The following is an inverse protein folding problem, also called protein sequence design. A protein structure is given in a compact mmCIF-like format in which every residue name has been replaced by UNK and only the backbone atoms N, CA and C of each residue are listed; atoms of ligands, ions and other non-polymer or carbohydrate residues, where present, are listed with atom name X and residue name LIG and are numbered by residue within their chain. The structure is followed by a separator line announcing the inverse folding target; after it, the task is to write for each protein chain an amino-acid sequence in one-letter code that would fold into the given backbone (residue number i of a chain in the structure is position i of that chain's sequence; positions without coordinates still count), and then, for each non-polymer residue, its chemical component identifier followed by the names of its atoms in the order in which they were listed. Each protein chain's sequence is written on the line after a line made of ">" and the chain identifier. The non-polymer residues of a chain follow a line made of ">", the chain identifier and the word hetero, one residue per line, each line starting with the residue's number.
data_IF_365815659334
#
_entry.id   IF_365815659334
#
_cell.length_a   1.000
_cell.length_b   1.000
_cell.length_c   1.000
_cell.angle_alpha   90.00
_cell.angle_beta   90.00
_cell.angle_gamma   90.00
#
_symmetry.space_group_name_H-M   'P 1'
#
loop_
_entity.id
_entity.type
_entity.pdbx_description
1 polymer ?
#
# COMPACT_ATOMS: atom_id res chain seq x y z
N UNK A 1 -19.93 3.68 0.12
CA UNK A 1 -21.51 3.78 0.63
C UNK A 1 -20.75 3.23 2.40
N UNK A 2 -21.33 3.86 3.19
CA UNK A 2 -20.65 4.07 4.95
C UNK A 2 -21.55 2.94 5.36
N UNK A 3 -21.20 1.76 5.69
CA UNK A 3 -21.65 1.17 6.74
C UNK A 3 -21.43 1.79 8.27
N UNK A 4 -22.62 2.45 9.05
CA UNK A 4 -22.50 3.21 10.38
C UNK A 4 -23.45 1.68 11.18
N UNK A 5 -22.03 1.05 11.95
CA UNK A 5 -22.75 0.46 12.95
C UNK A 5 -21.94 1.42 14.56
N UNK A 6 -23.20 1.89 14.95
CA UNK A 6 -23.46 2.80 15.94
C UNK A 6 -22.22 4.12 16.11
N UNK A 7 -22.54 5.13 17.20
CA UNK A 7 -21.88 6.13 17.39
C UNK A 7 -20.66 5.61 18.50
N UNK A 8 -19.85 4.86 17.58
CA UNK A 8 -18.75 4.20 17.97
C UNK A 8 -17.42 5.40 17.51
N UNK A 9 -16.47 5.90 19.32
CA UNK A 9 -15.20 7.18 19.20
C UNK A 9 -14.52 6.50 18.39
N UNK A 10 -14.24 5.31 17.33
CA UNK A 10 -13.78 4.75 16.58
C UNK A 10 -13.07 5.86 15.67
N UNK A 11 -11.26 5.55 15.56
CA UNK A 11 -10.47 6.34 14.91
C UNK A 11 -10.67 6.57 13.29
N UNK A 12 -10.36 7.35 12.48
CA UNK A 12 -10.43 7.47 10.78
C UNK A 12 -9.58 6.90 10.48
N UNK A 13 -9.62 6.36 9.41
CA UNK A 13 -8.40 5.96 8.72
C UNK A 13 -8.62 5.97 7.24
N UNK A 14 -7.56 6.29 6.32
CA UNK A 14 -7.96 6.61 5.06
C UNK A 14 -6.46 5.58 4.39
N UNK A 15 -6.97 5.10 3.71
CA UNK A 15 -6.27 3.83 2.78
C UNK A 15 -5.66 4.87 1.46
N UNK A 16 -4.54 4.46 1.32
CA UNK A 16 -4.11 4.52 0.22
C UNK A 16 -2.92 3.75 -1.17
N UNK A 17 -3.13 3.69 -2.15
CA UNK A 17 -2.26 2.89 -3.18
C UNK A 17 -1.66 3.59 -4.21
N UNK A 18 -0.71 2.61 -4.79
CA UNK A 18 0.04 3.85 -6.26
C UNK A 18 0.57 3.20 -6.90
N UNK A 19 1.17 4.31 -7.84
CA UNK A 19 0.65 5.06 -8.56
C UNK A 19 -0.36 4.89 -9.38
N UNK A 20 -1.48 5.49 -9.28
CA UNK A 20 -2.76 5.57 -10.25
C UNK A 20 -3.55 3.76 -10.41
N UNK A 21 -3.31 3.61 -8.65
CA UNK A 21 -3.84 2.67 -8.52
C UNK A 21 -5.60 2.69 -7.59
N UNK A 22 -6.41 2.27 -7.54
CA UNK A 22 -7.56 2.31 -7.03
C UNK A 22 -7.98 2.07 -5.45
N UNK A 23 -7.51 2.63 -4.70
CA UNK A 23 -7.82 2.41 -3.02
C UNK A 23 -9.42 1.60 -2.83
N UNK A 24 -10.48 1.71 -3.60
CA UNK A 24 -11.48 0.87 -3.66
C UNK A 24 -11.20 -0.63 -4.21
N UNK A 25 -10.99 -0.68 -5.23
CA UNK A 25 -10.26 -1.63 -5.76
C UNK A 25 -9.07 -2.62 -5.13
N UNK A 26 -8.56 -2.25 -4.47
CA UNK A 26 -7.40 -3.21 -3.79
C UNK A 26 -8.09 -3.02 -2.07
N UNK A 27 -8.14 -1.45 -1.92
CA UNK A 27 -8.22 -1.62 -0.17
C UNK A 27 -9.74 -1.55 0.43
N UNK A 28 -10.64 -1.58 -0.23
CA UNK A 28 -11.64 -1.40 0.22
C UNK A 28 -12.42 -3.30 -0.48
N UNK A 29 -12.14 -3.55 -1.49
CA UNK A 29 -12.57 -5.05 -1.84
C UNK A 29 -11.78 -6.09 -2.30
N UNK A 30 -10.35 -5.26 -2.37
CA UNK A 30 -8.98 -6.42 -2.24
C UNK A 30 -8.73 -6.84 -0.36
N UNK A 31 -8.53 -6.23 0.27
CA UNK A 31 -7.73 -6.21 1.29
C UNK A 31 -8.40 -6.18 2.31
N UNK A 32 -8.55 -4.88 2.92
CA UNK A 32 -9.06 -4.41 4.55
C UNK A 32 -10.40 -4.02 4.59
N UNK A 33 -11.27 -3.89 3.87
CA UNK A 33 -12.99 -3.67 3.21
C UNK A 33 -13.90 -4.88 3.75
N UNK A 34 -14.87 -4.22 4.34
CA UNK A 34 -15.46 -5.22 5.01
C UNK A 34 -16.57 -6.02 3.87
N UNK A 35 -16.15 -6.03 2.77
CA UNK A 35 -16.41 -7.06 1.46
C UNK A 35 -14.93 -7.55 0.99
N UNK A 36 -15.22 -8.52 0.71
CA UNK A 36 -14.12 -9.31 -0.76
C UNK A 36 -14.90 -9.20 -1.82
N UNK A 37 -14.26 -9.45 -2.62
CA UNK A 37 -14.64 -10.25 -4.25
C UNK A 37 -14.43 -11.17 -4.34
N UNK A 38 -15.39 -11.83 -5.09
CA UNK A 38 -15.21 -13.61 -5.58
C UNK A 38 -14.90 -13.57 -7.20
N UNK A 39 -14.54 -14.63 -7.74
CA UNK A 39 -14.55 -14.76 -8.97
C UNK A 39 -15.94 -14.83 -9.86
N UNK A 40 -16.79 -14.90 -9.32
CA UNK A 40 -18.07 -14.83 -9.86
C UNK A 40 -18.87 -13.03 -9.58
N UNK A 41 -17.54 -11.82 -9.65
CA UNK A 41 -17.91 -10.81 -9.39
C UNK A 41 -18.77 -10.50 -8.31
N UNK A 42 -18.53 -11.20 -7.49
CA UNK A 42 -19.38 -10.68 -6.29
C UNK A 42 -19.02 -10.40 -5.37
N UNK A 43 -19.54 -9.54 -4.28
CA UNK A 43 -19.05 -9.61 -2.97
C UNK A 43 -19.40 -10.59 -1.58
N UNK A 44 -18.95 -10.54 -0.98
CA UNK A 44 -18.94 -11.75 0.24
C UNK A 44 -18.27 -10.92 1.71
N UNK A 45 -19.02 -11.07 2.57
CA UNK A 45 -18.37 -10.37 4.27
C UNK A 45 -17.03 -10.89 4.38
N UNK A 46 -16.44 -9.70 4.62
CA UNK A 46 -14.53 -9.69 5.11
C UNK A 46 -14.33 -10.35 6.55
N UNK A 47 -14.42 -11.58 7.17
CA UNK A 47 -14.47 -11.76 8.69
C UNK A 47 -13.41 -10.88 9.34
N UNK A 48 -12.27 -10.50 9.12
CA UNK A 48 -11.53 -9.46 9.06
C UNK A 48 -10.73 -8.22 8.44
N UNK A 49 -12.44 -8.00 8.40
CA UNK A 49 -12.26 -6.30 8.10
C UNK A 49 -11.70 -5.56 9.68
N UNK A 50 -10.75 -4.04 8.69
CA UNK A 50 -10.26 -3.22 9.07
C UNK A 50 -11.41 -2.33 10.19
N UNK A 51 -12.85 -2.30 9.43
CA UNK A 51 -13.79 -1.01 9.88
C UNK A 51 -14.37 -2.01 11.34
N UNK A 52 -13.89 -3.39 11.70
CA UNK A 52 -14.08 -3.78 13.10
C UNK A 52 -13.56 -2.80 13.69
N UNK A 53 -12.49 -2.28 13.53
CA UNK A 53 -11.56 -1.22 14.50
C UNK A 53 -11.38 0.22 14.55
N UNK A 54 -11.84 0.46 13.12
CA UNK A 54 -11.86 1.73 12.68
C UNK A 54 -12.65 2.51 11.35
N UNK A 55 -13.52 3.16 11.74
CA UNK A 55 -13.77 4.34 10.19
C UNK A 55 -13.00 4.02 9.04
N UNK A 56 -13.37 3.32 8.47
CA UNK A 56 -12.17 3.59 6.96
C UNK A 56 -12.87 4.55 5.71
N UNK A 57 -11.92 5.71 5.10
CA UNK A 57 -12.06 5.93 3.97
C UNK A 57 -11.19 5.40 2.77
N UNK A 58 -12.13 5.10 1.73
CA UNK A 58 -11.17 4.60 0.41
C UNK A 58 -11.38 5.94 -0.67
N UNK A 59 -9.55 6.17 -0.46
CA UNK A 59 -9.88 7.45 -1.38
C UNK A 59 -9.15 7.04 -2.71
N UNK A 60 -10.17 7.55 -4.29
CA UNK A 60 -9.10 7.15 -5.54
C UNK A 60 -8.16 8.36 -5.96
N UNK A 61 -6.88 8.41 -5.91
CA UNK A 61 -6.44 9.36 -5.83
C UNK A 61 -4.86 8.95 -6.81
N UNK A 62 -4.48 10.22 -7.77
CA UNK A 62 -5.04 11.25 -7.99
C UNK A 62 -6.53 11.08 -9.31
N UNK A 63 -6.92 11.83 -9.97
CA UNK A 63 -7.16 12.66 -10.86
C UNK A 63 -7.17 11.35 -12.07
N UNK A 64 -8.29 10.88 -12.76
CA UNK A 64 -7.97 9.33 -13.72
C UNK A 64 -7.38 7.95 -12.83
N UNK A 65 -8.22 7.86 -11.65
CA UNK A 65 -8.08 6.63 -10.67
C UNK A 65 -9.28 6.07 -10.76
N UNK A 66 -9.69 5.15 -10.87
CA UNK A 66 -10.83 4.94 -10.69
C UNK A 66 -12.13 5.77 -11.15
N UNK A 67 -12.73 5.66 -10.26
CA UNK A 67 -14.01 7.16 -10.30
C UNK A 67 -13.69 8.60 -10.31
N UNK A 68 -12.52 8.70 -9.91
CA UNK A 68 -11.76 10.28 -9.70
C UNK A 68 -11.43 10.61 -10.91
N UNK A 69 -12.15 11.87 -11.57
CA UNK A 69 -12.00 12.44 -12.80
C UNK A 69 -12.29 14.06 -12.63
N UNK A 70 -11.56 14.95 -13.77
CA UNK A 70 -11.91 16.31 -14.14
C UNK A 70 -12.50 16.44 -15.40
N UNK A 71 -12.80 17.58 -15.15
CA UNK A 71 -13.48 17.88 -16.87
C UNK A 71 -12.14 18.60 -17.72
N UNK A 72 -10.90 18.93 -16.61
CA UNK A 72 -10.03 20.00 -17.64
C UNK A 72 -8.75 19.00 -18.51
N UNK A 73 -8.86 19.08 -19.41
CA UNK A 73 -7.94 17.66 -20.11
C UNK A 73 -6.64 17.97 -19.61
N UNK A 74 -5.63 19.57 -19.26
CA UNK A 74 -4.62 19.38 -19.15
C UNK A 74 -4.43 18.70 -18.05
N UNK A 75 -5.23 18.35 -16.82
CA UNK A 75 -4.43 17.67 -15.94
C UNK A 75 -4.36 16.39 -15.82
N UNK A 76 -4.46 15.83 -16.93
CA UNK A 76 -3.93 14.23 -17.39
C UNK A 76 -2.29 14.44 -17.94
N UNK A 77 -1.91 15.78 -18.04
CA UNK A 77 -0.69 15.96 -18.47
C UNK A 77 0.51 15.84 -17.61
N UNK A 78 0.19 16.52 -16.46
CA UNK A 78 1.17 16.06 -15.63
C UNK A 78 0.51 15.84 -14.44
N UNK A 79 1.23 14.66 -13.77
CA UNK A 79 0.73 13.75 -12.47
C UNK A 79 2.31 13.85 -11.66
N UNK A 80 2.09 13.94 -10.39
CA UNK A 80 3.21 14.03 -9.29
C UNK A 80 2.99 14.00 -7.76
N UNK A 81 3.97 13.82 -7.08
CA UNK A 81 3.65 13.38 -5.84
C UNK A 81 2.99 15.06 -4.96
N UNK A 82 3.66 15.92 -5.11
CA UNK A 82 3.49 16.95 -4.49
C UNK A 82 1.70 17.87 -5.00
N UNK A 83 1.52 17.52 -6.25
CA UNK A 83 0.37 17.56 -6.88
C UNK A 83 -0.55 17.12 -6.16
N UNK A 84 -0.52 15.20 -6.03
CA UNK A 84 -1.25 14.34 -5.32
C UNK A 84 -1.49 14.57 -3.84
N UNK A 85 -0.46 14.88 -3.20
CA UNK A 85 -0.88 15.56 -1.70
C UNK A 85 -1.17 16.24 -1.40
N UNK A 86 -1.38 17.55 -2.01
CA UNK A 86 -1.89 18.97 -2.08
C UNK A 86 -3.51 18.67 -2.40
N UNK A 87 -3.87 18.21 -3.25
CA UNK A 87 -4.99 17.43 -4.17
C UNK A 87 -5.65 16.38 -3.10
N UNK A 88 -5.04 15.97 -1.96
CA UNK A 88 -5.66 15.10 -0.87
C UNK A 88 -5.90 15.74 0.43
N UNK A 89 -5.05 16.71 0.47
CA UNK A 89 -5.26 17.63 1.62
C UNK A 89 -6.66 18.17 1.44
N UNK A 90 -7.03 18.83 0.43
CA UNK A 90 -7.94 19.86 -0.40
C UNK A 90 -9.62 18.79 0.32
N UNK A 91 -9.23 17.60 -0.25
CA UNK A 91 -10.46 16.88 -0.31
C UNK A 91 -10.56 15.94 1.35
N UNK A 92 -9.65 15.95 2.02
CA UNK A 92 -9.59 15.67 3.27
C UNK A 92 -10.49 17.23 4.31
N UNK A 93 -9.89 18.01 3.78
CA UNK A 93 -10.17 19.72 4.83
C UNK A 93 -12.43 19.69 3.82
N UNK A 94 -12.66 19.11 2.62
CA UNK A 94 -13.82 19.22 2.13
C UNK A 94 -14.48 18.42 2.60
N UNK A 95 -13.76 17.34 2.79
CA UNK A 95 -14.73 15.74 3.19
C UNK A 95 -15.08 15.95 4.41
N UNK A 96 -14.32 16.45 5.58
CA UNK A 96 -14.53 17.03 6.78
C UNK A 96 -15.32 17.86 6.91
N UNK A 97 -15.69 19.02 6.19
CA UNK A 97 -16.64 19.83 6.26
C UNK A 97 -18.44 19.42 5.96
N UNK A 98 -17.74 18.42 4.87
CA UNK A 98 -18.93 17.70 4.27
C UNK A 98 -20.04 16.59 5.64
N UNK A 99 -18.58 16.39 6.73
CA UNK A 99 -19.04 15.20 7.53
C UNK A 99 -18.51 15.28 9.30
N UNK A 100 -18.92 16.63 9.33
CA UNK A 100 -18.48 17.44 10.71
C UNK A 100 -18.56 16.22 11.61
N UNK A 101 -18.70 15.23 11.69
CA UNK A 101 -19.30 13.93 13.13
C UNK A 101 -17.59 13.58 13.26
N UNK A 102 -16.65 13.16 12.15
CA UNK A 102 -15.09 13.09 11.88
C UNK A 102 -14.68 13.81 12.31
N UNK A 103 -14.75 15.21 12.07
CA UNK A 103 -13.55 16.69 12.01
C UNK A 103 -12.85 16.43 13.54
N UNK A 104 -12.79 15.73 14.46
CA UNK A 104 -12.39 15.85 16.00
C UNK A 104 -11.56 14.22 16.02
N UNK A 105 -12.48 13.79 15.55
CA UNK A 105 -11.84 11.93 15.32
C UNK A 105 -9.85 11.88 15.29
N UNK A 106 -9.31 11.41 15.83
CA UNK A 106 -8.39 10.59 15.48
C UNK A 106 -8.33 9.88 14.49
N UNK A 107 -7.40 10.82 13.37
CA UNK A 107 -7.12 10.58 12.19
C UNK A 107 -5.65 9.62 11.80
N UNK A 108 -5.70 8.53 11.13
CA UNK A 108 -4.45 7.83 10.49
C UNK A 108 -4.45 7.64 9.26
N UNK A 109 -3.21 7.70 8.45
CA UNK A 109 -3.43 7.03 7.17
C UNK A 109 -2.50 5.85 7.04
N UNK A 110 -3.25 5.17 6.32
CA UNK A 110 -2.97 3.76 5.79
C UNK A 110 -2.08 3.79 4.29
N UNK A 111 -1.03 2.87 3.73
CA UNK A 111 -0.97 3.34 2.78
C UNK A 111 -0.42 1.68 2.25
N UNK A 112 0.04 1.34 1.01
CA UNK A 112 0.92 0.32 0.94
C UNK A 112 1.38 0.32 -0.80
N UNK A 113 2.64 0.24 -1.00
CA UNK A 113 3.58 0.33 -2.03
C UNK A 113 4.14 1.46 -2.66
N UNK A 114 3.48 2.48 -3.64
CA UNK A 114 4.02 3.61 -3.53
C UNK A 114 3.43 4.80 -3.02
N UNK A 115 2.20 3.99 -2.08
CA UNK A 115 2.18 5.02 -0.93
C UNK A 115 2.87 5.26 0.20
N UNK A 116 4.12 4.36 -0.10
CA UNK A 116 5.27 4.62 0.74
C UNK A 116 5.69 6.32 0.75
N UNK A 117 5.66 6.64 -0.68
CA UNK A 117 5.21 8.22 -0.70
C UNK A 117 4.41 8.99 -0.48
N UNK A 118 3.17 8.92 -0.70
CA UNK A 118 2.18 9.47 -0.97
C UNK A 118 1.62 9.72 0.56
N UNK A 119 1.42 8.92 1.32
CA UNK A 119 1.27 8.79 3.09
C UNK A 119 2.26 10.28 3.60
N UNK A 120 3.68 9.79 3.56
CA UNK A 120 4.36 10.83 4.17
C UNK A 120 4.17 12.44 3.64
N UNK A 121 3.89 11.89 2.71
CA UNK A 121 3.83 13.26 2.19
C UNK A 121 2.23 14.34 2.20
N UNK A 122 1.87 13.26 2.30
CA UNK A 122 -0.17 14.04 2.80
C UNK A 122 -0.49 13.98 4.16
N UNK A 123 1.18 13.86 4.97
CA UNK A 123 1.08 13.58 6.44
C UNK A 123 1.82 15.07 6.63
N UNK A 124 2.68 15.24 6.36
CA UNK A 124 3.35 16.51 6.02
C UNK A 124 2.51 17.68 5.71
N UNK A 125 1.72 17.16 4.59
CA UNK A 125 0.60 18.85 4.14
C UNK A 125 -0.46 19.06 5.59
N UNK A 126 -0.63 17.74 5.96
CA UNK A 126 -1.59 18.08 7.02
C UNK A 126 -1.16 18.64 8.10
N UNK A 127 0.10 18.38 8.58
CA UNK A 127 1.20 18.60 9.98
C UNK A 127 1.13 20.17 9.44
N UNK A 128 1.85 20.79 8.32
CA UNK A 128 1.94 22.25 8.00
C UNK A 128 0.45 23.04 8.11
N UNK A 129 -0.20 22.42 7.31
CA UNK A 129 -2.03 22.72 7.54
C UNK A 129 -2.20 23.00 8.86
N UNK A 130 -2.69 22.35 10.02
CA UNK A 130 -2.37 22.46 11.16
C UNK A 130 -1.60 23.12 11.92
N UNK A 131 -0.17 23.93 11.72
CA UNK A 131 0.61 24.77 12.19
C UNK A 131 0.04 26.14 11.76
N UNK A 132 -0.24 26.20 10.71
CA UNK A 132 -0.71 27.65 9.83
C UNK A 132 -2.40 28.06 10.41
N UNK A 133 -3.05 27.24 10.54
CA UNK A 133 -4.15 27.46 11.16
C UNK A 133 -4.79 26.96 12.19
N UNK A 134 -5.71 28.25 13.09
CA UNK A 134 -5.83 27.47 14.38
C UNK A 134 -6.92 26.62 14.57
N UNK A 135 -7.95 26.84 13.29
CA UNK A 135 -9.35 25.54 12.96
C UNK A 135 -9.71 26.16 12.05
N UNK A 136 -10.64 24.86 11.34
CA UNK A 136 -10.72 23.18 11.80
C UNK A 136 -9.04 22.94 11.67
N UNK A 137 -8.85 22.17 12.87
CA UNK A 137 -7.48 21.37 12.66
C UNK A 137 -8.15 19.77 12.24
N UNK A 138 -7.07 19.16 11.34
CA UNK A 138 -7.08 17.37 11.17
C UNK A 138 -6.48 16.92 12.09
N UNK A 139 -6.88 15.93 13.31
CA UNK A 139 -6.20 15.52 14.40
C UNK A 139 -5.54 14.24 13.48
N UNK A 140 -4.77 14.16 13.16
CA UNK A 140 -3.58 13.52 12.74
C UNK A 140 -2.78 12.76 13.90
N UNK A 141 -3.42 11.71 13.99
CA UNK A 141 -2.00 10.87 15.18
C UNK A 141 -0.91 10.09 14.85
N UNK A 142 -1.08 9.58 13.22
CA UNK A 142 0.24 9.08 12.78
C UNK A 142 -0.67 7.93 11.50
N UNK A 143 0.80 7.46 10.93
CA UNK A 143 0.32 6.20 9.70
C UNK A 143 1.20 5.12 10.17
N UNK A 144 0.34 4.32 9.17
CA UNK A 144 0.93 2.81 8.81
C UNK A 144 1.31 3.02 7.57
N UNK A 145 2.52 2.06 6.66
CA UNK A 145 2.49 1.58 5.20
C UNK A 145 3.34 0.61 5.39
N UNK A 146 2.51 0.03 4.03
CA UNK A 146 2.69 -1.66 3.77
C UNK A 146 3.55 -1.69 2.92
N UNK A 147 4.78 -2.62 2.58
CA UNK A 147 5.72 -3.21 1.43
C UNK A 147 5.95 -1.63 0.62
N UNK A 148 6.34 -1.04 1.28
CA UNK A 148 6.57 0.70 1.03
C UNK A 148 8.08 1.16 -0.04
N UNK A 149 7.47 1.71 -0.52
CA UNK A 149 8.31 2.40 -1.77
C UNK A 149 9.05 3.70 -0.59
N UNK A 150 10.47 3.69 0.01
CA UNK A 150 10.97 5.04 0.42
C UNK A 150 12.08 5.23 0.19
N UNK A 151 13.18 4.92 -0.72
CA UNK A 151 14.35 5.48 -0.93
C UNK A 151 14.85 4.58 -2.38
N UNK A 152 14.78 5.13 -2.91
CA UNK A 152 15.22 4.68 -4.46
C UNK A 152 16.19 4.06 -4.59
N UNK A 153 17.18 4.29 -4.06
CA UNK A 153 18.86 3.79 -3.85
C UNK A 153 18.54 2.57 -3.04
N UNK A 154 18.44 2.73 -1.95
CA UNK A 154 18.29 1.11 -0.96
C UNK A 154 16.69 0.29 -1.60
N UNK A 155 16.18 0.42 -2.06
CA UNK A 155 14.91 -0.32 -2.44
C UNK A 155 15.53 -0.78 -3.88
N UNK A 156 15.86 -0.01 -4.87
CA UNK A 156 17.04 -0.95 -5.97
C UNK A 156 17.73 -2.00 -5.73
N UNK A 157 18.18 -1.38 -4.73
CA UNK A 157 19.93 -2.39 -3.83
C UNK A 157 19.33 -3.89 -3.30
N UNK A 158 18.23 -3.27 -2.50
CA UNK A 158 17.52 -4.12 -1.68
C UNK A 158 16.96 -5.49 -2.09
N UNK A 159 15.67 -4.88 -3.79
CA UNK A 159 15.10 -5.53 -4.69
C UNK A 159 16.20 -6.87 -5.09
N UNK A 160 17.30 -6.38 -5.48
CA UNK A 160 18.18 -7.58 -6.18
C UNK A 160 18.85 -8.42 -4.76
N UNK A 161 18.86 -7.42 -4.06
CA UNK A 161 19.82 -8.51 -2.45
C UNK A 161 18.16 -9.48 -2.36
N UNK A 162 17.34 -8.97 -2.13
CA UNK A 162 16.15 -9.93 -2.12
C UNK A 162 15.79 -10.89 -3.26
N UNK A 163 15.92 -11.03 -4.54
CA UNK A 163 16.08 -11.67 -5.34
C UNK A 163 16.90 -13.00 -5.29
N UNK A 164 18.02 -12.79 -4.89
CA UNK A 164 19.37 -13.77 -4.93
C UNK A 164 19.20 -14.50 -3.60
N UNK A 165 18.47 -14.14 -2.66
CA UNK A 165 19.17 -14.50 -1.20
C UNK A 165 17.57 -15.32 -1.37
N UNK A 166 16.80 -15.11 -2.16
CA UNK A 166 15.52 -16.55 -2.43
C UNK A 166 15.79 -17.30 -3.69
N UNK A 167 16.40 -17.57 -3.72
CA UNK A 167 17.26 -18.32 -4.96
C UNK A 167 16.41 -17.56 -6.15
N UNK A 168 16.12 -17.01 -6.88
CA UNK A 168 15.35 -15.92 -7.46
C UNK A 168 16.21 -15.88 -8.90
N UNK A 169 17.64 -15.56 -8.68
CA UNK A 169 18.34 -15.39 -9.75
C UNK A 169 19.61 -16.32 -9.61
N UNK A 170 20.43 -16.43 -10.09
CA UNK A 170 21.86 -17.00 -10.00
C UNK A 170 22.91 -15.97 -9.91
N UNK A 171 23.58 -16.99 -8.47
CA UNK A 171 25.15 -15.60 -8.33
C UNK A 171 25.63 -14.97 -9.84
N UNK A 172 25.82 -15.87 -10.81
CA UNK A 172 25.99 -15.20 -12.20
C UNK A 172 25.44 -13.47 -12.37
N UNK A 173 23.86 -13.83 -12.50
CA UNK A 173 23.52 -12.51 -12.63
C UNK A 173 23.24 -11.69 -11.85
N UNK A 174 23.21 -12.24 -10.38
CA UNK A 174 23.68 -11.68 -9.18
C UNK A 174 24.72 -10.23 -8.99
N UNK A 175 25.73 -11.15 -9.32
CA UNK A 175 27.58 -10.49 -9.47
C UNK A 175 27.40 -9.50 -10.74
N UNK A 176 26.85 -9.90 -11.77
CA UNK A 176 26.66 -9.42 -13.25
C UNK A 176 26.28 -7.98 -12.77
N UNK A 177 24.85 -7.91 -12.30
CA UNK A 177 24.34 -6.72 -11.89
C UNK A 177 25.16 -5.63 -10.58
N UNK A 178 25.38 -6.42 -9.59
CA UNK A 178 26.37 -5.51 -9.05
C UNK A 178 27.08 -4.84 -9.45
N UNK A 179 28.01 -5.47 -10.49
CA UNK A 179 29.15 -4.96 -11.22
C UNK A 179 28.97 -3.59 -12.47
N UNK A 180 27.54 -3.63 -12.49
CA UNK A 180 26.89 -3.30 -13.88
C UNK A 180 26.21 -1.93 -13.73
N UNK A 181 25.56 -2.25 -12.21
CA UNK A 181 24.45 -0.95 -11.98
C UNK A 181 24.92 -0.03 -10.25
N UNK A 182 24.89 0.91 -10.89
CA UNK A 182 25.09 1.95 -10.00
C UNK A 182 24.04 2.48 -9.23
N UNK A 183 23.72 1.76 -8.11
CA UNK A 183 22.63 2.05 -7.41
C UNK A 183 21.68 3.50 -7.16
N UNK A 184 22.90 4.34 -6.84
CA UNK A 184 22.67 5.81 -6.60
C UNK A 184 22.46 6.85 -7.43
N UNK A 185 22.64 6.32 -8.68
CA UNK A 185 22.23 7.45 -10.18
C UNK A 185 20.51 7.35 -10.18
N UNK A 186 20.66 8.69 -10.36
CA UNK A 186 19.19 8.84 -10.93
C UNK A 186 18.45 7.27 -12.34
N UNK A 187 19.32 7.52 -13.33
CA UNK A 187 18.65 6.28 -13.93
C UNK A 187 20.02 5.26 -14.13
N UNK A 188 19.50 4.14 -14.59
CA UNK A 188 20.12 2.79 -15.06
C UNK A 188 20.95 2.82 -16.10
N UNK A 189 22.61 2.47 -16.86
CA UNK A 189 22.58 2.66 -17.78
C UNK A 189 22.41 1.67 -18.93
N UNK A 190 22.59 1.64 -19.91
CA UNK A 190 21.93 0.15 -20.68
C UNK A 190 22.41 -1.19 -20.25
N UNK A 191 23.96 -0.29 -19.76
CA UNK A 191 24.40 -2.20 -19.42
C UNK A 191 23.81 -2.98 -18.10
N UNK A 192 23.21 -1.88 -16.73
CA UNK A 192 22.71 -2.10 -16.13
C UNK A 192 21.39 -2.74 -16.50
N UNK A 193 20.80 -1.94 -16.87
CA UNK A 193 19.20 -2.43 -17.60
C UNK A 193 18.92 -3.79 -18.21
N UNK A 194 19.86 -4.38 -19.10
CA UNK A 194 20.30 -5.37 -19.85
C UNK A 194 20.68 -6.19 -18.78
N UNK A 195 21.82 -6.19 -17.78
CA UNK A 195 22.05 -7.09 -16.73
C UNK A 195 20.78 -7.37 -15.78
N UNK A 196 20.00 -6.75 -15.36
CA UNK A 196 18.53 -6.65 -14.67
C UNK A 196 17.57 -7.42 -15.60
N UNK A 197 17.16 -7.25 -16.72
CA UNK A 197 16.94 -8.20 -18.20
C UNK A 197 17.05 -9.59 -18.05
N UNK A 198 18.06 -9.76 -18.17
CA UNK A 198 18.84 -11.06 -18.27
C UNK A 198 18.20 -11.43 -16.44
N UNK A 199 18.44 -11.24 -15.54
CA UNK A 199 18.50 -11.93 -14.18
C UNK A 199 16.79 -12.43 -14.20
N UNK A 200 15.80 -11.18 -14.98
CA UNK A 200 14.87 -11.35 -14.68
C UNK A 200 13.85 -12.55 -15.12
N UNK A 201 14.92 -13.30 -16.36
CA UNK A 201 14.63 -14.67 -16.99
C UNK A 201 14.70 -15.68 -16.10
N UNK A 202 15.39 -15.70 -15.24
CA UNK A 202 15.56 -16.43 -14.13
C UNK A 202 14.21 -16.76 -13.29
N UNK A 203 13.15 -15.76 -13.45
CA UNK A 203 12.20 -16.19 -12.77
C UNK A 203 11.22 -17.07 -12.97
N UNK A 204 11.20 -17.57 -14.14
CA UNK A 204 10.00 -18.42 -14.45
C UNK A 204 8.68 -17.46 -14.87
N UNK A 205 7.43 -18.38 -14.10
CA UNK A 205 6.53 -17.88 -14.10
C UNK A 205 6.26 -17.53 -12.51
N UNK A 206 6.97 -16.90 -11.45
CA UNK A 206 6.69 -16.64 -10.76
C UNK A 206 5.60 -15.27 -10.31
N UNK A 207 5.10 -15.04 -9.10
CA UNK A 207 3.97 -14.00 -9.12
C UNK A 207 4.90 -13.01 -7.67
N UNK A 208 5.68 -12.05 -8.58
CA UNK A 208 6.79 -10.93 -7.92
C UNK A 208 5.72 -10.50 -6.87
N UNK A 209 4.67 -10.18 -6.79
CA UNK A 209 3.79 -10.46 -5.14
C UNK A 209 3.94 -10.88 -4.48
N UNK A 210 4.19 -12.22 -4.53
CA UNK A 210 3.99 -13.24 -3.38
C UNK A 210 5.14 -14.55 -4.06
N UNK A 211 6.29 -14.62 -3.99
CA UNK A 211 7.21 -15.41 -4.27
C UNK A 211 6.20 -17.26 -4.36
N UNK A 212 5.61 -17.47 -3.38
CA UNK A 212 5.41 -18.83 -2.88
C UNK A 212 4.17 -19.22 -3.32
N UNK A 213 3.18 -18.21 -4.05
CA UNK A 213 1.65 -18.70 -4.43
C UNK A 213 1.40 -18.44 -5.83
N UNK A 214 0.89 -18.86 -6.04
CA UNK A 214 0.20 -19.23 -7.60
C UNK A 214 0.11 -18.22 -8.18
N UNK A 215 0.14 -18.05 -9.80
CA UNK A 215 0.08 -16.83 -10.55
C UNK A 215 -1.35 -16.76 -11.13
N UNK A 216 -2.21 -15.60 -11.47
CA UNK A 216 -3.02 -15.68 -12.38
C UNK A 216 -3.21 -15.95 -13.31
N UNK A 217 -3.77 -17.09 -13.85
CA UNK A 217 -3.57 -17.43 -15.25
C UNK A 217 -4.75 -17.53 -16.17
N UNK A 218 -4.62 -17.12 -17.37
CA UNK A 218 -6.31 -16.45 -18.15
C UNK A 218 -7.00 -17.80 -18.34
N UNK A 219 -8.57 -17.66 -17.86
CA UNK A 219 -9.72 -18.21 -17.69
C UNK A 219 -9.40 -18.98 -18.79
N UNK A 220 -9.24 -19.37 -20.31
CA UNK A 220 -8.75 -20.07 -21.12
C UNK A 220 -8.53 -21.49 -20.55
N UNK A 221 -7.29 -21.59 -20.06
CA UNK A 221 -7.02 -22.80 -19.62
C UNK A 221 -7.34 -23.31 -18.17
N UNK A 222 -8.58 -22.86 -17.66
CA UNK A 222 -9.12 -23.08 -16.33
C UNK A 222 -10.20 -24.43 -16.36
N UNK A 223 -10.12 -25.09 -17.68
CA UNK A 223 -11.52 -26.26 -17.95
C UNK A 223 -10.43 -27.58 -17.26
N UNK A 224 -9.26 -27.78 -17.05
CA UNK A 224 -8.22 -28.31 -17.16
C UNK A 224 -7.89 -28.46 -15.38
N UNK A 225 -7.46 -27.50 -14.26
CA UNK A 225 -7.11 -27.41 -12.95
C UNK A 225 -8.62 -27.88 -12.14
N UNK A 226 -9.24 -28.66 -12.23
CA UNK A 226 -10.59 -28.62 -11.87
C UNK A 226 -10.50 -29.78 -10.07
N UNK A 227 -9.30 -30.05 -10.23
CA UNK A 227 -8.38 -31.02 -9.07
C UNK A 227 -7.77 -30.61 -7.72
N UNK A 228 -7.31 -29.96 -8.06
CA UNK A 228 -6.49 -28.89 -7.17
C UNK A 228 -7.95 -28.71 -5.97
N UNK A 229 -7.95 -29.56 -4.47
CA UNK A 229 -8.06 -28.85 -3.57
C UNK A 229 -8.36 -27.13 -3.31
N UNK A 230 -9.11 -26.37 -3.54
CA UNK A 230 -9.07 -25.05 -3.22
C UNK A 230 -9.01 -24.57 -1.81
N UNK A 231 -7.53 -24.28 -1.37
CA UNK A 231 -7.85 -23.81 -0.26
C UNK A 231 -8.34 -22.41 -0.21
N UNK A 232 -9.23 -21.63 0.65
CA UNK A 232 -9.95 -20.74 0.03
C UNK A 232 -9.11 -19.14 0.69
N UNK A 233 -7.69 -18.97 0.37
CA UNK A 233 -7.53 -18.22 1.52
C UNK A 233 -7.03 -17.29 0.42
N UNK A 234 -6.44 -17.34 -1.23
CA UNK A 234 -5.93 -16.45 -2.09
C UNK A 234 -6.09 -17.03 -3.49
N UNK A 235 -6.35 -15.56 -4.29
CA UNK A 235 -7.28 -15.68 -5.44
C UNK A 235 -5.93 -14.65 -6.01
N UNK A 236 -5.18 -15.11 -6.95
CA UNK A 236 -4.39 -14.15 -7.41
C UNK A 236 -5.64 -13.24 -8.74
N UNK A 237 -6.42 -13.69 -9.52
CA UNK A 237 -6.99 -12.66 -10.19
C UNK A 237 -8.43 -11.73 -9.55
N UNK A 238 -8.41 -11.49 -8.47
CA UNK A 238 -8.89 -10.77 -8.01
C UNK A 238 -9.08 -9.48 -8.41
N UNK A 239 -8.47 -8.74 -8.68
CA UNK A 239 -8.04 -7.34 -9.61
C UNK A 239 -9.09 -7.57 -10.88
N UNK A 240 -8.81 -8.49 -11.99
CA UNK A 240 -10.00 -8.67 -12.88
C UNK A 240 -11.34 -8.56 -12.12
N UNK A 241 -11.62 -9.39 -11.05
CA UNK A 241 -13.36 -9.33 -11.07
C UNK A 241 -13.51 -8.19 -10.50
N UNK A 242 -12.89 -7.01 -10.04
CA UNK A 242 -12.90 -5.82 -9.46
C UNK A 242 -13.54 -4.83 -10.58
N UNK A 243 -12.41 -4.69 -11.55
CA UNK A 243 -12.83 -4.04 -12.88
C UNK A 243 -14.46 -4.87 -14.04
N UNK A 244 -14.49 -5.81 -13.71
CA UNK A 244 -16.04 -6.66 -13.87
C UNK A 244 -17.26 -5.71 -13.20
N UNK A 245 -16.88 -6.21 -11.61
CA UNK A 245 -18.09 -5.76 -10.35
C UNK A 245 -17.92 -3.97 -10.86
N UNK A 246 -17.25 -3.03 -11.06
CA UNK A 246 -17.10 -1.54 -10.67
C UNK A 246 -17.92 -1.10 -11.81
N UNK A 247 -17.92 -1.82 -13.49
CA UNK A 247 -18.24 -1.34 -14.20
C UNK A 247 -19.85 -2.06 -14.28
N UNK A 248 -20.13 -2.74 -13.66
CA UNK A 248 -21.76 -2.32 -13.49
C UNK A 248 -22.92 -1.82 -13.25
N UNK A 249 -23.49 -1.52 -14.07
CA UNK A 249 -24.09 0.25 -14.36
C UNK A 249 -24.88 0.04 -13.11
N UNK A 250 -25.46 -1.07 -12.16
CA UNK A 250 -26.56 -0.94 -11.28
C UNK A 250 -25.41 -0.81 -9.44
N UNK A 251 -23.90 -1.01 -9.91
CA UNK A 251 -23.16 -1.01 -8.69
C UNK A 251 -22.41 0.47 -8.82
N UNK A 252 -22.49 1.19 -10.23
CA UNK A 252 -22.14 2.70 -10.29
C UNK A 252 -23.53 3.68 -9.93
N UNK A 253 -24.61 3.27 -9.71
CA UNK A 253 -25.68 3.70 -9.40
C UNK A 253 -25.82 3.84 -7.94
N UNK A 254 -26.07 2.54 -7.12
CA UNK A 254 -25.38 2.06 -5.78
C UNK A 254 -24.85 3.23 -4.95
N UNK A 255 -23.70 3.06 -5.93
CA UNK A 255 -22.22 4.06 -5.62
C UNK A 255 -22.10 5.65 -5.66
N UNK A 256 -23.17 6.13 -6.10
CA UNK A 256 -23.67 7.34 -6.97
C UNK A 256 -22.12 7.79 -7.76
N UNK A 257 -21.44 6.70 -8.21
CA UNK A 257 -20.28 6.64 -9.23
C UNK A 257 -20.53 7.06 -10.71
N UNK A 258 -20.17 7.87 -11.60
CA UNK A 258 -19.84 7.97 -12.91
C UNK A 258 -21.49 8.78 -13.04
N UNK A 259 -21.93 9.49 -12.55
CA UNK A 259 -22.83 10.67 -12.29
C UNK A 259 -22.82 11.64 -13.62
N UNK A 260 -22.11 11.78 -13.99
CA UNK A 260 -21.17 12.67 -15.13
C UNK A 260 -20.49 12.35 -16.61
N UNK A 261 -20.50 10.82 -16.74
CA UNK A 261 -20.53 10.02 -17.83
C UNK A 261 -19.38 10.48 -17.77
N UNK A 262 -18.32 10.10 -16.86
CA UNK A 262 -16.77 9.76 -16.65
C UNK A 262 -16.51 9.02 -18.26
N UNK A 263 -15.65 9.51 -19.25
CA UNK A 263 -15.13 9.31 -20.75
C UNK A 263 -14.46 8.13 -20.68
N UNK A 264 -14.43 7.47 -19.71
CA UNK A 264 -13.47 6.15 -19.43
C UNK A 264 -13.75 5.06 -18.21
N UNK A 265 -13.33 3.96 -18.67
CA UNK A 265 -14.06 2.79 -18.32
C UNK A 265 -13.08 2.67 -16.86
N UNK A 266 -13.59 2.00 -15.83
CA UNK A 266 -13.25 2.13 -14.22
C UNK A 266 -12.32 0.75 -14.75
N UNK A 267 -11.10 1.35 -14.32
CA UNK A 267 -10.58 0.08 -14.35
C UNK A 267 -9.26 0.28 -12.48
N UNK A 268 -8.68 -0.86 -11.93
CA UNK A 268 -8.22 -0.87 -10.63
C UNK A 268 -6.69 -0.74 -10.55
N UNK A 269 -6.10 0.08 -12.32
CA UNK A 269 -5.27 0.86 -11.83
C UNK A 269 -4.95 1.21 -13.52
N UNK A 270 -4.82 2.83 -13.50
CA UNK A 270 -4.30 3.47 -14.25
C UNK A 270 -3.51 3.69 -15.18
N UNK A 271 -3.52 3.27 -16.52
CA UNK A 271 -1.93 3.28 -16.98
C UNK A 271 -1.67 4.57 -17.30
N UNK A 272 -2.74 5.93 -18.18
CA UNK A 272 -3.05 7.01 -18.12
C UNK A 272 -2.19 7.62 -17.02
N UNK A 273 -2.54 7.58 -15.51
CA UNK A 273 -1.91 8.07 -14.21
C UNK A 273 -0.52 7.66 -14.58
N UNK A 274 -0.28 6.50 -14.32
CA UNK A 274 0.87 5.97 -14.26
C UNK A 274 1.97 6.11 -15.45
N UNK A 275 1.63 5.96 -17.09
CA UNK A 275 2.19 6.69 -18.05
C UNK A 275 2.57 7.85 -18.38
N UNK A 276 1.86 9.05 -17.62
CA UNK A 276 1.92 10.45 -17.18
C UNK A 276 2.67 10.92 -15.70
N UNK A 277 2.75 9.59 -15.00
CA UNK A 277 3.32 10.55 -13.81
C UNK A 277 4.74 11.09 -14.36
N UNK A 278 5.69 12.12 -13.49
CA UNK A 278 6.33 13.05 -13.17
C UNK A 278 7.19 12.22 -12.59
N UNK A 279 8.16 11.33 -12.94
CA UNK A 279 9.50 10.56 -11.89
C UNK A 279 10.18 11.44 -11.93
N UNK A 280 10.47 12.17 -12.32
CA UNK A 280 12.12 13.43 -12.31
C UNK A 280 11.36 14.03 -11.18
N UNK A 281 10.17 14.63 -10.52
CA UNK A 281 9.92 15.71 -9.53
C UNK A 281 9.53 14.44 -8.59
N UNK A 282 9.44 13.25 -8.38
CA UNK A 282 9.47 12.32 -7.94
C UNK A 282 10.78 12.17 -6.60
N UNK A 283 10.60 12.74 -5.29
CA UNK A 283 11.45 12.96 -4.16
C UNK A 283 12.28 11.54 -4.37
N UNK A 284 13.85 11.61 -4.35
CA UNK A 284 14.32 10.38 -4.28
C UNK A 284 14.38 9.40 -2.72
N UNK A 285 13.76 9.84 -1.99
CA UNK A 285 13.77 9.45 -0.41
C UNK A 285 12.94 10.45 0.37
N UNK A 286 11.84 9.51 0.65
CA UNK A 286 10.95 9.90 1.78
C UNK A 286 11.86 10.41 3.37
N UNK A 287 13.18 9.48 3.54
CA UNK A 287 13.51 9.32 5.00
C UNK A 287 13.53 10.64 5.67
N UNK A 288 13.50 11.60 4.91
CA UNK A 288 14.05 13.30 5.27
C UNK A 288 12.33 13.16 6.31
N UNK A 289 11.37 13.53 5.38
CA UNK A 289 10.25 13.24 5.98
C UNK A 289 9.52 12.30 7.10
N UNK A 290 9.78 11.33 6.88
CA UNK A 290 9.41 10.49 8.22
C UNK A 290 10.32 11.48 9.38
N UNK A 291 11.55 11.53 9.25
CA UNK A 291 12.28 12.55 10.42
C UNK A 291 11.21 13.48 11.08
N UNK A 292 10.79 14.34 10.15
CA UNK A 292 10.35 15.32 10.38
C UNK A 292 8.96 15.11 11.34
N UNK A 293 8.23 14.03 10.40
CA UNK A 293 7.11 13.48 11.56
C UNK A 293 7.00 12.90 12.96
N UNK A 294 8.34 12.16 12.52
CA UNK A 294 8.67 11.40 14.47
C UNK A 294 8.74 12.67 15.15
N UNK A 295 9.67 13.99 14.91
CA UNK A 295 9.77 15.37 15.67
C UNK A 295 8.49 15.26 16.12
N UNK A 296 7.81 15.70 15.08
CA UNK A 296 6.23 16.22 14.94
C UNK A 296 5.10 15.19 16.30
N UNK A 297 6.01 14.35 16.53
CA UNK A 297 5.38 13.09 17.34
C UNK A 297 4.02 12.16 16.87
N UNK A 298 4.19 11.81 15.41
CA UNK A 298 3.17 11.05 14.97
C UNK A 298 3.63 9.75 15.18
N UNK A 299 3.15 9.17 15.16
CA UNK A 299 2.86 7.55 15.39
C UNK A 299 3.52 6.84 13.97
N UNK A 300 4.44 6.36 13.71
CA UNK A 300 5.17 5.35 12.70
C UNK A 300 4.72 4.17 12.01
N UNK A 301 4.50 3.55 11.66
CA UNK A 301 5.10 2.06 11.40
C UNK A 301 4.72 1.87 10.07
N UNK A 302 5.83 1.42 9.89
CA UNK A 302 6.75 0.41 8.73
C UNK A 302 5.75 -0.86 9.23
N UNK A 303 5.47 -1.95 7.63
CA UNK A 303 5.39 -3.21 8.08
C UNK A 303 5.63 -3.74 6.19
N UNK A 304 6.52 -4.82 6.15
CA UNK A 304 6.49 -5.43 4.88
C UNK A 304 6.28 -7.22 5.40
N UNK A 305 5.43 -7.52 4.39
CA UNK A 305 5.34 -9.25 3.76
C UNK A 305 6.28 -10.07 3.66
N UNK A 306 7.28 -11.06 3.81
CA UNK A 306 8.47 -11.12 3.98
C UNK A 306 8.42 -12.17 2.90
N UNK A 307 7.38 -12.25 1.83
CA UNK A 307 7.32 -13.07 0.38
C UNK A 307 7.48 -12.28 -0.58
N UNK A 308 7.15 -11.00 -0.12
CA UNK A 308 7.34 -9.62 -1.19
C UNK A 308 8.60 -9.51 -2.12
N UNK A 309 8.60 -10.24 -3.32
CA UNK A 309 9.87 -9.46 -4.12
C UNK A 309 10.26 -7.85 -5.04
N UNK A 310 8.78 -7.35 -5.23
CA UNK A 310 8.78 -6.02 -5.97
C UNK A 310 8.98 -4.54 -4.66
N UNK A 311 8.75 -5.01 -3.23
CA UNK A 311 9.43 -3.73 -2.59
C UNK A 311 9.73 -4.81 -0.98
N UNK A 312 10.21 -5.43 -1.03
CA UNK A 312 11.32 -6.82 -0.14
C UNK A 312 11.01 -6.04 1.21
N UNK A 313 11.20 -7.09 1.99
CA UNK A 313 11.74 -6.82 3.16
C UNK A 313 13.65 -6.22 3.09
N UNK A 314 14.16 -6.59 3.01
CA UNK A 314 15.50 -5.97 2.39
C UNK A 314 15.22 -4.57 2.42
N UNK A 315 14.77 -3.90 0.98
CA UNK A 315 14.54 -2.69 0.65
C UNK A 315 14.19 -1.56 1.99
N UNK A 316 12.82 -2.21 2.74
CA UNK A 316 11.96 -1.43 3.84
C UNK A 316 13.71 -1.51 4.94
N UNK A 317 14.56 -2.46 5.55
CA UNK A 317 15.17 -2.88 6.17
C UNK A 317 16.58 -1.72 5.93
N UNK A 318 17.16 -1.54 4.49
CA UNK A 318 17.99 -0.80 4.14
C UNK A 318 17.82 0.82 4.18
N UNK A 319 16.58 1.00 4.09
CA UNK A 319 16.08 2.00 4.02
C UNK A 319 15.84 2.52 5.72
N UNK A 320 15.08 2.03 6.71
CA UNK A 320 15.17 2.13 7.41
C UNK A 320 16.57 2.44 8.62
N UNK A 321 17.79 1.18 7.73
CA UNK A 321 18.90 1.40 8.60
C UNK A 321 19.75 2.89 8.37
N UNK A 322 19.14 3.72 7.40
CA UNK A 322 20.02 4.65 6.97
C UNK A 322 19.37 6.07 7.86
N UNK A 323 18.48 5.78 8.55
CA UNK A 323 17.52 6.83 9.58
C UNK A 323 18.37 6.63 10.67
N UNK A 324 19.35 5.86 11.00
CA UNK A 324 19.79 5.70 12.42
C UNK A 324 19.06 5.61 13.46
N UNK A 325 18.31 5.18 13.88
CA UNK A 325 17.19 5.46 14.71
C UNK A 325 17.74 4.80 15.84
N UNK A 326 17.69 5.03 17.21
CA UNK A 326 17.61 4.47 18.57
C UNK A 326 17.14 3.38 18.56
N UNK A 327 17.51 1.74 18.91
CA UNK A 327 16.65 0.65 19.12
C UNK A 327 16.08 1.00 20.20
N UNK A 328 14.79 1.19 20.45
CA UNK A 328 14.37 1.34 22.23
C UNK A 328 13.77 -0.52 22.73
N UNK A 329 13.13 -1.14 21.84
CA UNK A 329 12.65 -2.76 21.56
C UNK A 329 13.24 -3.74 20.45
N UNK A 330 14.56 -4.18 20.88
CA UNK A 330 15.24 -5.39 19.95
C UNK A 330 14.37 -6.15 19.53
N UNK A 331 14.70 -6.70 18.07
CA UNK A 331 14.14 -7.64 16.98
C UNK A 331 13.22 -8.91 18.03
N UNK A 332 12.31 -8.42 17.79
CA UNK A 332 11.84 -9.84 18.82
C UNK A 332 10.80 -10.52 17.47
N UNK A 333 10.04 -11.95 17.69
CA UNK A 333 8.73 -12.60 17.27
C UNK A 333 7.62 -11.98 18.00
N UNK A 334 6.66 -11.68 17.09
CA UNK A 334 5.31 -11.47 17.61
C UNK A 334 4.47 -12.30 17.09
N UNK A 335 3.50 -12.76 17.93
CA UNK A 335 2.39 -13.75 17.88
C UNK A 335 0.50 -13.67 17.07
N UNK A 336 0.45 -14.16 16.21
CA UNK A 336 -1.01 -14.65 15.48
C UNK A 336 -1.76 -15.84 16.65
N UNK A 337 -2.34 -15.75 17.18
CA UNK A 337 -2.82 -16.82 18.02
C UNK A 337 -1.49 -17.88 18.48
N UNK A 338 -1.32 -18.97 18.01
CA UNK A 338 -0.31 -19.82 18.52
C UNK A 338 0.65 -20.01 17.49
N UNK A 339 0.98 -18.74 16.91
CA UNK A 339 1.97 -19.22 15.90
C UNK A 339 2.47 -17.85 15.75
N UNK A 340 4.11 -18.09 15.22
CA UNK A 340 5.05 -16.74 15.05
C UNK A 340 4.17 -15.67 13.76
N UNK A 341 3.66 -14.44 13.98
CA UNK A 341 2.94 -13.74 12.93
C UNK A 341 4.09 -13.09 12.05
N UNK A 342 4.69 -12.92 12.74
CA UNK A 342 6.68 -12.25 11.90
C UNK A 342 7.63 -11.83 12.93
N UNK A 343 7.97 -11.00 12.75
CA UNK A 343 8.93 -10.48 13.96
C UNK A 343 9.17 -8.56 13.61
N UNK A 344 9.33 -8.23 14.86
CA UNK A 344 9.02 -6.62 15.09
C UNK A 344 10.36 -6.22 15.96
N UNK A 345 10.45 -4.40 15.49
CA UNK A 345 11.79 -4.03 16.09
C UNK A 345 11.04 -2.62 16.56
N UNK A 346 11.28 -1.99 17.27
CA UNK A 346 10.45 -0.91 17.67
C UNK A 346 12.30 0.45 18.11
N UNK A 347 11.95 1.14 17.09
CA UNK A 347 13.27 2.32 17.22
C UNK A 347 12.02 3.42 18.27
N UNK A 348 13.10 4.72 18.77
CA UNK A 348 12.57 5.74 18.51
C UNK A 348 11.92 6.44 17.57
N UNK A 349 10.59 6.66 17.88
CA UNK A 349 9.67 7.52 16.55
C UNK A 349 8.70 6.52 15.65
N UNK A 350 9.42 5.41 15.45
CA UNK A 350 9.26 4.47 14.15
C UNK A 350 9.03 2.73 14.99
N UNK A 351 8.30 2.06 14.39
CA UNK A 351 7.86 0.56 14.77
C UNK A 351 8.38 0.22 13.07
N UNK A 352 9.33 -0.84 13.16
CA UNK A 352 9.31 -1.92 11.73
C UNK A 352 8.67 -3.47 12.49
N UNK A 353 7.59 -3.87 10.98
CA UNK A 353 7.07 -5.06 11.58
C UNK A 353 7.68 -5.76 10.15
N UNK A 354 7.72 -7.25 10.20
CA UNK A 354 7.34 -8.31 8.80
C UNK A 354 6.39 -9.07 9.27
N UNK A 355 5.63 -9.43 8.01
CA UNK A 355 4.71 -10.32 8.64
C UNK A 355 4.94 -11.69 7.70
N UNK A 356 5.00 -12.80 8.23
CA UNK A 356 5.51 -14.67 7.78
C UNK A 356 4.41 -14.64 6.97
N UNK A 357 4.87 -15.16 5.88
CA UNK A 357 4.47 -15.70 4.78
C UNK A 357 3.22 -14.49 3.82
N UNK A 358 3.20 -13.41 4.07
CA UNK A 358 2.65 -12.62 3.48
C UNK A 358 3.22 -12.00 1.99
N UNK A 359 2.59 -11.20 1.17
CA UNK A 359 2.83 -11.06 0.00
C UNK A 359 2.94 -9.22 -0.21
N UNK A 360 2.95 -9.19 -1.13
CA UNK A 360 3.00 -7.28 -1.05
C UNK A 360 1.66 -6.83 -0.66
N UNK A 361 0.51 -7.28 -0.96
CA UNK A 361 -0.67 -6.54 -0.28
C UNK A 361 -1.14 -7.97 1.23
N UNK A 362 -0.05 -7.01 1.99
CA UNK A 362 -0.43 -8.23 3.52
C UNK A 362 -1.30 -8.66 3.93
N UNK A 363 -2.56 -7.42 4.10
CA UNK A 363 -3.83 -7.84 4.58
C UNK A 363 -5.21 -9.19 3.72
N UNK A 364 -4.49 -9.41 2.14
CA UNK A 364 -4.63 -10.38 1.53
C UNK A 364 -4.29 -11.62 1.57
N UNK A 365 -3.00 -11.15 2.24
CA UNK A 365 -2.41 -13.08 2.46
C UNK A 365 -2.84 -13.55 3.44
N UNK A 366 -3.02 -12.71 4.50
CA UNK A 366 -2.60 -12.68 6.15
C UNK A 366 -3.37 -11.69 6.71
N UNK A 367 -4.90 -11.58 6.27
CA UNK A 367 -5.79 -10.85 6.99
C UNK A 367 -6.24 -10.95 8.51
N UNK A 368 -6.07 -12.00 9.27
CA UNK A 368 -5.95 -11.86 10.80
C UNK A 368 -4.70 -11.33 11.60
N UNK A 369 -3.57 -11.18 10.87
CA UNK A 369 -2.07 -10.76 11.33
C UNK A 369 -2.11 -9.31 11.13
N UNK A 370 -2.93 -8.95 9.46
CA UNK A 370 -2.96 -7.14 9.29
C UNK A 370 -4.23 -6.51 10.05
N UNK A 371 -4.95 -7.76 10.88
CA UNK A 371 -5.84 -6.67 11.67
C UNK A 371 -5.24 -6.87 13.28
N UNK A 372 -4.65 -7.59 13.20
CA UNK A 372 -3.48 -7.55 14.81
C UNK A 372 -2.73 -6.45 14.37
N UNK A 373 -2.35 -5.64 13.47
CA UNK A 373 -1.15 -4.65 13.11
C UNK A 373 -1.70 -3.12 13.36
N UNK A 374 -3.07 -3.21 12.68
CA UNK A 374 -4.09 -2.05 13.07
C UNK A 374 -4.13 -1.93 14.48
N UNK A 375 -4.94 -3.06 15.19
CA UNK A 375 -5.31 -2.98 15.96
C UNK A 375 -4.26 -2.38 17.35
N UNK A 376 -2.83 -2.75 17.23
CA UNK A 376 -1.64 -2.75 18.19
C UNK A 376 -1.38 -1.41 17.29
N UNK A 377 -1.32 -0.98 16.31
CA UNK A 377 -1.12 0.61 15.86
C UNK A 377 -1.81 1.90 16.67
N UNK A 378 -3.26 1.50 16.53
CA UNK A 378 -4.26 2.45 16.80
C UNK A 378 -4.25 2.02 18.36
N UNK A 379 -3.95 1.43 19.66
CA UNK A 379 -3.75 1.29 20.61
C UNK A 379 -2.59 1.83 21.13
N UNK A 380 -1.54 1.92 19.85
CA UNK A 380 -0.10 2.87 20.46
C UNK A 380 0.61 1.22 21.47
N UNK A 381 0.18 0.58 21.30
CA UNK A 381 1.06 -0.89 21.71
C UNK A 381 2.02 -1.93 21.47
N UNK A 382 3.11 -2.36 21.44
CA UNK A 382 4.04 -3.29 21.19
C UNK A 382 2.86 -4.27 20.97
N UNK A 383 3.36 -4.97 19.75
CA UNK A 383 2.61 -6.09 19.15
C UNK A 383 3.42 -7.66 20.52
N UNK A 384 2.41 -8.51 20.74
CA UNK A 384 2.19 -9.24 21.49
C UNK A 384 3.27 -10.22 21.16
N UNK A 385 4.00 -10.49 22.66
CA UNK A 385 5.27 -11.84 22.44
C UNK A 385 4.82 -12.61 22.76
N UNK A 386 4.01 -12.97 23.49
CA UNK A 386 2.93 -14.41 23.49
C UNK A 386 1.58 -14.31 23.09
N UNK A 387 1.45 -15.75 22.96
CA UNK A 387 -0.06 -16.20 22.58
C UNK A 387 -1.20 -15.63 23.93
#
# INVERSE_FOLDING_TARGET
>A
MLYQPEQTSKSLVTKSTGPGCSSIAYGATEEIGPFRINRGSNLYLNSFSWNIEANLLFLESPVGVGFSYTNTSSDFKEFGDERTAQENLIFLIKWMSRFPQYQYRDFYIAGESYAGHYVPQLAKKINEYNKAFNKPTINIKGFMVGNPDMDKNNDKLGTITYWWSHAMISDTNYNLILRNCNFTADSFSKECNSSIYNAAADFGEIDQYSIYTPKCVRMKQMRKAVLARQTTEYDPCTESYADIYYNRPDVQRAMHANQTAIPYKWTACSDPVFNNWNWRLSDNSMLPIYKELMEAGLRIWVYSGDTDSVIPVTATRFSISKLNLPVKTRWYPWYSGNQVGGRTEVYEGLTFVTVRGAGHEVPLFKPQSALILLKYFLAGKELPRSY
#
